data_IF_813287675718
#
_entry.id   IF_813287675718
#
_cell.length_a   1.000
_cell.length_b   1.000
_cell.length_c   1.000
_cell.angle_alpha   90.00
_cell.angle_beta   90.00
_cell.angle_gamma   90.00
#
_symmetry.space_group_name_H-M   'P 1'
#
loop_
_entity.id
_entity.type
_entity.pdbx_description
1 polymer ?
#
# COMPACT_ATOMS: atom_id res chain seq x y z
N UNK A 1 -2.68 -8.29 -11.67
CA UNK A 1 -3.06 -7.36 -13.32
C UNK A 1 -2.38 -7.22 -14.13
N UNK A 2 -2.73 -7.86 -15.27
CA UNK A 2 -1.57 -7.59 -16.66
C UNK A 2 -1.32 -6.21 -16.87
N UNK A 3 -2.14 -5.51 -17.69
CA UNK A 3 -1.41 -4.24 -18.07
C UNK A 3 -2.24 -2.74 -17.19
N UNK A 4 -1.49 -2.20 -16.72
CA UNK A 4 -1.89 -0.88 -16.04
C UNK A 4 -1.96 0.16 -16.81
N UNK A 5 -3.27 0.64 -17.10
CA UNK A 5 -3.59 2.02 -17.90
C UNK A 5 -3.19 3.05 -17.04
N UNK A 6 -2.68 4.54 -17.69
CA UNK A 6 -2.82 5.69 -16.73
C UNK A 6 -3.91 5.93 -16.53
N UNK A 7 -5.22 6.00 -17.24
CA UNK A 7 -6.26 6.27 -15.80
C UNK A 7 -6.75 5.92 -15.36
N UNK A 8 -6.38 4.29 -14.92
CA UNK A 8 -7.02 3.42 -14.20
C UNK A 8 -6.01 3.80 -12.85
N UNK A 9 -4.74 4.08 -12.98
CA UNK A 9 -3.62 4.27 -12.17
C UNK A 9 -4.21 5.65 -11.57
N UNK A 10 -4.45 6.79 -12.40
CA UNK A 10 -4.80 7.64 -11.90
C UNK A 10 -6.13 7.68 -10.75
N UNK A 11 -6.99 7.12 -11.29
CA UNK A 11 -8.72 6.29 -10.43
C UNK A 11 -8.10 5.55 -9.26
N UNK A 12 -7.31 4.71 -9.45
CA UNK A 12 -6.54 4.42 -8.11
C UNK A 12 -5.71 4.94 -7.18
N UNK A 13 -4.68 5.68 -7.23
CA UNK A 13 -4.19 7.00 -6.94
C UNK A 13 -5.01 7.69 -6.09
N UNK A 14 -5.99 8.49 -7.00
CA UNK A 14 -6.88 9.34 -6.42
C UNK A 14 -8.31 9.26 -5.69
N UNK A 15 -8.44 7.54 -5.44
CA UNK A 15 -9.75 6.78 -5.26
C UNK A 15 -11.09 7.92 -5.74
N UNK A 16 -10.89 7.91 -7.21
CA UNK A 16 -11.89 7.82 -7.86
C UNK A 16 -12.38 6.65 -9.00
N UNK A 17 -13.26 5.80 -7.91
CA UNK A 17 -13.41 4.35 -8.12
C UNK A 17 -14.16 4.16 -9.58
N UNK A 18 -14.49 4.41 -10.40
CA UNK A 18 -15.47 4.81 -11.70
C UNK A 18 -15.38 3.57 -11.97
N UNK A 19 -14.73 2.85 -12.76
CA UNK A 19 -14.27 1.61 -13.11
C UNK A 19 -14.69 0.28 -12.02
N UNK A 20 -15.51 -0.61 -12.74
CA UNK A 20 -15.61 -1.42 -11.72
C UNK A 20 -14.59 -2.32 -11.55
N UNK A 21 -13.76 -2.11 -12.17
CA UNK A 21 -12.53 -2.73 -12.50
C UNK A 21 -11.31 -2.10 -11.19
N UNK A 22 -11.58 -0.82 -10.85
CA UNK A 22 -10.96 -0.07 -10.00
C UNK A 22 -11.65 -0.29 -8.82
N UNK A 23 -12.64 -0.67 -8.20
CA UNK A 23 -13.51 -0.61 -6.92
C UNK A 23 -12.68 -1.83 -6.75
N UNK A 24 -12.83 -3.44 -7.50
CA UNK A 24 -12.17 -4.48 -7.29
C UNK A 24 -10.99 -4.67 -6.41
N UNK A 25 -9.95 -3.79 -7.47
CA UNK A 25 -8.50 -3.33 -6.92
C UNK A 25 -8.19 -2.74 -6.27
N UNK A 26 -9.15 -2.10 -5.52
CA UNK A 26 -9.05 -1.08 -4.11
C UNK A 26 -9.39 -2.29 -3.43
N UNK A 27 -10.76 -2.65 -3.49
CA UNK A 27 -10.58 -4.02 -2.61
C UNK A 27 -10.27 -4.87 -2.04
N UNK A 28 -8.90 -5.53 -2.97
CA UNK A 28 -8.35 -6.13 -2.89
C UNK A 28 -6.83 -5.64 -2.32
N UNK A 29 -6.89 -4.54 -2.48
CA UNK A 29 -5.69 -3.36 -1.74
C UNK A 29 -5.81 -3.20 -0.16
N UNK A 30 -7.31 -2.90 0.20
CA UNK A 30 -7.95 -2.66 1.13
C UNK A 30 -7.85 -4.16 1.80
N UNK A 31 -8.28 -5.32 1.59
CA UNK A 31 -7.89 -6.76 1.94
C UNK A 31 -6.72 -7.12 2.32
N UNK A 32 -5.96 -6.25 1.96
CA UNK A 32 -4.29 -6.60 1.68
C UNK A 32 -3.79 -7.71 0.99
N UNK A 33 -4.54 -7.80 -0.12
CA UNK A 33 -4.07 -8.51 -1.29
C UNK A 33 -3.31 -8.46 -1.88
N UNK A 34 -1.74 -8.53 -2.53
CA UNK A 34 -0.54 -8.13 -2.99
C UNK A 34 -0.98 -7.92 -4.62
N UNK A 35 -1.39 -6.46 -5.06
CA UNK A 35 -1.49 -6.42 -6.76
C UNK A 35 -0.28 -6.13 -7.28
N UNK A 36 0.29 -7.59 -8.15
CA UNK A 36 1.04 -7.05 -9.51
C UNK A 36 0.42 -6.12 -10.38
N UNK A 37 1.09 -5.33 -11.05
CA UNK A 37 0.32 -4.58 -12.50
C UNK A 37 1.37 -4.46 -12.91
N UNK A 38 1.80 -4.58 -14.52
CA UNK A 38 2.83 -4.10 -15.60
C UNK A 38 2.51 -2.57 -15.74
N UNK A 39 3.82 -2.04 -15.24
CA UNK A 39 3.50 -0.50 -15.89
C UNK A 39 3.81 -0.01 -16.72
N UNK A 40 4.16 -0.88 -18.11
CA UNK A 40 4.56 -0.43 -19.75
C UNK A 40 3.48 0.63 -20.35
N UNK A 41 2.39 0.51 -19.76
CA UNK A 41 1.65 1.92 -20.66
C UNK A 41 1.33 2.81 -19.70
N UNK A 42 1.73 2.83 -18.95
CA UNK A 42 1.55 3.90 -17.56
C UNK A 42 2.90 4.63 -17.34
N UNK A 43 4.18 3.64 -17.54
CA UNK A 43 5.47 4.34 -17.25
C UNK A 43 6.06 5.45 -18.79
N UNK A 44 6.46 6.35 -18.40
CA UNK A 44 6.62 7.44 -19.31
C UNK A 44 7.99 7.13 -19.76
N UNK A 45 8.67 6.42 -19.44
CA UNK A 45 10.34 6.12 -19.76
C UNK A 45 10.33 4.35 -20.88
N UNK A 46 8.59 4.12 -20.84
CA UNK A 46 8.22 2.96 -21.41
C UNK A 46 8.43 3.39 -23.08
N UNK A 47 9.03 2.57 -24.50
CA UNK A 47 8.86 2.77 -25.20
C UNK A 47 7.71 2.86 -26.68
N UNK A 48 6.61 2.78 -25.90
CA UNK A 48 5.37 2.60 -26.19
C UNK A 48 4.93 4.13 -25.71
N UNK A 49 5.15 4.87 -24.74
CA UNK A 49 5.04 6.14 -24.36
C UNK A 49 5.75 6.98 -25.07
N UNK A 50 7.00 6.78 -25.35
CA UNK A 50 8.12 7.33 -26.12
C UNK A 50 7.25 7.55 -27.51
N UNK A 51 7.05 6.40 -28.67
CA UNK A 51 6.02 6.55 -29.57
C UNK A 51 4.74 7.37 -29.50
N UNK A 52 4.42 7.48 -28.19
CA UNK A 52 3.13 8.61 -28.11
C UNK A 52 3.80 10.25 -28.17
N UNK A 53 5.10 10.61 -27.86
CA UNK A 53 5.50 11.75 -27.40
C UNK A 53 5.45 12.10 -26.03
N UNK A 54 5.49 10.96 -25.06
CA UNK A 54 5.40 11.58 -23.77
C UNK A 54 6.50 12.13 -23.32
N UNK A 55 7.91 11.41 -23.83
CA UNK A 55 9.01 12.29 -23.37
C UNK A 55 9.53 13.67 -23.88
N UNK A 56 9.07 14.37 -24.92
CA UNK A 56 8.48 15.35 -25.20
C UNK A 56 7.89 16.85 -24.44
N UNK A 57 6.64 15.93 -23.36
CA UNK A 57 5.85 16.68 -22.73
C UNK A 57 6.24 16.27 -20.97
N UNK A 58 7.13 17.26 -20.59
CA UNK A 58 7.81 17.22 -19.18
C UNK A 58 6.96 17.21 -18.03
N UNK A 59 5.60 17.91 -18.04
CA UNK A 59 5.17 17.70 -17.20
C UNK A 59 3.46 17.10 -16.90
N UNK A 60 3.59 16.46 -18.30
CA UNK A 60 2.71 15.00 -18.39
C UNK A 60 3.25 13.59 -17.62
N UNK A 61 4.63 13.38 -18.11
CA UNK A 61 5.22 12.68 -17.65
C UNK A 61 5.84 12.60 -16.49
N UNK A 62 5.90 13.66 -15.64
CA UNK A 62 6.56 14.47 -14.17
C UNK A 62 4.68 13.92 -12.96
N UNK A 63 3.37 13.87 -13.97
CA UNK A 63 2.37 13.52 -13.37
C UNK A 63 2.36 12.04 -13.29
N UNK A 64 2.23 11.49 -14.49
CA UNK A 64 2.45 9.75 -14.51
C UNK A 64 3.67 9.58 -13.67
N UNK A 65 4.68 9.96 -13.63
CA UNK A 65 5.81 9.39 -12.39
C UNK A 65 5.00 9.84 -10.70
N UNK A 66 4.29 10.91 -10.59
CA UNK A 66 4.06 10.79 -9.23
C UNK A 66 2.59 9.92 -9.06
N UNK A 67 1.96 9.66 -10.07
CA UNK A 67 0.93 8.43 -9.85
C UNK A 67 1.23 7.43 -9.81
N UNK A 68 2.33 7.07 -10.07
CA UNK A 68 3.20 5.81 -10.12
C UNK A 68 3.38 5.41 -8.70
N UNK A 69 4.10 6.97 -8.15
CA UNK A 69 5.06 7.09 -6.96
C UNK A 69 3.82 6.68 -5.56
N UNK A 70 2.78 7.41 -5.78
CA UNK A 70 1.28 6.99 -4.77
C UNK A 70 0.80 5.42 -4.74
N UNK A 71 0.94 5.06 -6.09
CA UNK A 71 0.31 3.52 -5.88
C UNK A 71 1.20 2.84 -5.50
N UNK A 72 2.53 2.90 -5.83
CA UNK A 72 3.41 2.04 -4.96
C UNK A 72 3.59 1.85 -3.37
N UNK A 73 3.19 3.61 -2.90
CA UNK A 73 2.72 3.35 -1.44
C UNK A 73 1.87 2.71 -1.11
N UNK A 74 0.41 3.29 -1.77
CA UNK A 74 -0.89 2.05 -1.48
C UNK A 74 -0.68 0.77 -1.59
N UNK A 75 0.43 0.01 -1.93
CA UNK A 75 0.84 -1.37 -1.96
C UNK A 75 0.96 -1.95 -3.44
N UNK A 76 0.27 -1.48 -3.97
CA UNK A 76 0.55 -1.30 -5.63
C UNK A 76 2.47 -2.08 -6.15
N UNK A 77 2.19 -3.31 -6.62
CA UNK A 77 3.88 -3.88 -6.96
C UNK A 77 3.68 -3.63 -8.17
N UNK A 78 4.71 -2.37 -8.90
CA UNK A 78 4.64 -2.05 -10.37
C UNK A 78 6.08 -3.04 -10.84
N UNK A 79 5.86 -3.48 -11.56
CA UNK A 79 6.66 -4.61 -11.88
C UNK A 79 7.10 -4.41 -13.87
N UNK A 80 7.87 -4.88 -14.21
CA UNK A 80 8.06 -5.31 -15.72
C UNK A 80 7.61 -6.77 -16.02
N UNK A 81 7.67 -7.24 -17.29
CA UNK A 81 7.35 -8.52 -17.40
C UNK A 81 8.24 -9.68 -16.76
N UNK A 82 10.00 -9.08 -16.84
CA UNK A 82 10.26 -10.67 -16.45
C UNK A 82 10.41 -10.39 -14.94
N UNK A 83 10.03 -9.29 -14.17
CA UNK A 83 10.10 -8.90 -12.85
C UNK A 83 8.60 -9.90 -12.37
N UNK A 84 7.45 -9.77 -13.33
CA UNK A 84 6.21 -10.26 -13.32
C UNK A 84 6.18 -11.66 -12.88
N UNK A 85 7.05 -12.38 -14.29
CA UNK A 85 7.16 -13.92 -14.29
C UNK A 85 8.16 -14.60 -12.94
N UNK A 86 9.16 -13.80 -13.04
CA UNK A 86 10.15 -14.05 -11.39
C UNK A 86 9.31 -14.19 -10.34
N UNK A 87 8.19 -13.21 -9.53
CA UNK A 87 7.71 -13.56 -9.09
C UNK A 87 6.70 -13.87 -8.95
N UNK A 88 6.21 -14.44 -9.93
CA UNK A 88 4.82 -15.76 -9.84
C UNK A 88 5.54 -16.87 -10.12
N UNK A 89 6.97 -17.54 -10.48
CA UNK A 89 7.14 -18.16 -10.13
C UNK A 89 7.72 -18.70 -8.57
N UNK A 90 8.80 -17.10 -8.12
CA UNK A 90 9.20 -17.32 -6.56
C UNK A 90 8.20 -17.46 -5.96
N UNK A 91 6.62 -17.05 -5.66
CA UNK A 91 6.10 -17.43 -4.87
C UNK A 91 6.21 -16.18 -3.75
N UNK A 92 6.98 -15.43 -4.28
CA UNK A 92 6.88 -13.83 -3.30
C UNK A 92 5.90 -13.35 -2.88
N UNK A 93 5.19 -13.39 -1.91
CA UNK A 93 4.59 -12.11 -1.06
C UNK A 93 5.01 -11.25 -1.43
N UNK A 94 4.20 -10.04 -1.61
CA UNK A 94 4.71 -9.17 -1.54
C UNK A 94 5.14 -8.30 -0.21
N UNK A 95 6.20 -7.55 0.22
CA UNK A 95 6.29 -7.37 1.40
C UNK A 95 4.94 -6.49 1.94
N UNK A 96 4.78 -6.46 3.17
CA UNK A 96 3.47 -5.52 3.64
C UNK A 96 3.60 -4.61 3.56
N UNK A 97 2.58 -4.22 3.34
CA UNK A 97 2.46 -2.17 3.02
C UNK A 97 3.30 -1.32 3.81
N UNK A 98 3.94 -0.37 4.24
CA UNK A 98 4.92 0.03 4.55
C UNK A 98 4.11 1.11 4.72
N UNK A 99 3.37 0.95 5.91
CA UNK A 99 2.24 1.97 6.55
C UNK A 99 3.56 2.56 8.09
N UNK A 100 4.69 2.79 7.27
CA UNK A 100 5.67 3.53 8.14
C UNK A 100 5.32 5.12 7.94
N UNK A 101 4.17 5.07 9.43
CA UNK A 101 3.27 6.00 10.10
C UNK A 101 1.94 6.05 10.82
N UNK A 102 1.94 5.02 11.31
CA UNK A 102 0.96 4.47 12.30
C UNK A 102 0.94 4.96 13.78
N UNK A 103 0.85 6.61 13.41
CA UNK A 103 -0.58 7.19 14.35
C UNK A 103 -1.22 6.14 15.37
N UNK A 104 -1.33 6.26 16.56
CA UNK A 104 -1.70 5.69 17.76
C UNK A 104 -2.13 4.09 17.64
N UNK A 105 -1.00 4.00 18.70
CA UNK A 105 -1.60 2.16 19.12
C UNK A 105 -3.52 2.04 19.39
N UNK A 106 -3.93 1.35 18.78
CA UNK A 106 -5.56 1.25 19.29
C UNK A 106 -4.77 -0.47 21.02
N UNK A 107 -6.62 -0.04 21.55
CA UNK A 107 -6.33 -0.95 22.30
C UNK A 107 -6.40 -2.80 21.38
N UNK A 108 -6.70 -2.82 20.88
CA UNK A 108 -6.55 -4.18 19.58
C UNK A 108 -5.36 -4.50 19.17
N UNK A 109 -4.10 -3.51 19.42
CA UNK A 109 -2.95 -3.51 18.85
C UNK A 109 -2.11 -4.13 20.01
N UNK A 110 -2.42 -3.38 20.87
CA UNK A 110 -1.85 -3.56 21.85
C UNK A 110 -1.85 -4.95 22.80
N UNK A 111 -3.24 -5.48 22.27
CA UNK A 111 -3.71 -7.28 23.12
C UNK A 111 -2.84 -8.63 21.80
N UNK A 112 -3.06 -7.98 20.51
CA UNK A 112 -2.84 -8.57 19.71
C UNK A 112 -0.73 -8.60 19.67
N UNK A 113 -0.09 -7.73 20.16
CA UNK A 113 1.28 -7.83 20.21
C UNK A 113 1.46 -6.86 21.20
N UNK A 114 1.79 -7.23 22.68
CA UNK A 114 1.86 -5.88 23.86
C UNK A 114 3.54 -5.60 23.35
N UNK A 115 4.42 -6.13 22.77
CA UNK A 115 6.02 -5.45 22.54
C UNK A 115 5.81 -4.34 21.90
N UNK A 116 4.67 -4.13 21.24
CA UNK A 116 4.40 -2.85 20.42
C UNK A 116 4.48 -1.66 21.43
N UNK A 117 3.56 -1.63 22.81
CA UNK A 117 3.27 -0.81 23.55
C UNK A 117 4.73 -0.29 24.71
N UNK A 118 5.27 -1.34 24.16
CA UNK A 118 6.56 -1.17 24.92
C UNK A 118 8.04 0.04 24.41
N UNK A 119 7.95 0.01 22.89
CA UNK A 119 8.69 0.83 22.27
C UNK A 119 8.91 2.17 22.23
N UNK A 120 9.76 3.12 22.52
CA UNK A 120 9.97 4.70 23.25
C UNK A 120 9.27 5.35 21.98
N UNK A 121 8.93 5.10 20.99
CA UNK A 121 8.24 6.14 19.93
C UNK A 121 6.55 5.78 19.80
N UNK A 122 6.26 4.81 20.60
CA UNK A 122 5.09 4.21 20.64
C UNK A 122 3.46 5.22 21.11
N UNK A 123 3.11 6.07 20.07
CA UNK A 123 1.79 6.88 20.35
C UNK A 123 0.44 5.60 21.20
N UNK A 124 -0.19 5.77 22.02
CA UNK A 124 -1.32 4.98 22.11
C UNK A 124 -2.72 5.96 22.65
N UNK A 125 -3.68 5.54 21.80
CA UNK A 125 -5.05 5.87 22.17
C UNK A 125 -5.18 6.10 23.74
N UNK A 126 -5.70 7.00 23.93
CA UNK A 126 -6.76 6.57 25.71
C UNK A 126 -7.29 5.43 25.99
N UNK A 127 -7.91 5.15 25.14
CA UNK A 127 -8.28 3.85 25.45
C UNK A 127 -7.71 2.66 25.65
N UNK A 128 -6.45 2.47 24.68
CA UNK A 128 -5.13 1.66 25.43
C UNK A 128 -4.29 1.89 26.70
N UNK A 129 -4.42 2.63 26.80
CA UNK A 129 -3.66 3.97 27.83
C UNK A 129 -4.53 3.43 29.12
N UNK A 130 -5.50 3.80 29.02
CA UNK A 130 -6.54 2.93 30.22
C UNK A 130 -6.32 1.63 30.41
N UNK A 131 -6.42 0.93 29.51
CA UNK A 131 -6.71 -0.47 29.48
C UNK A 131 -5.35 -1.16 30.36
N UNK A 132 -3.95 -0.58 29.58
CA UNK A 132 -2.55 -0.83 30.08
C UNK A 132 -3.01 -0.76 31.69
N UNK A 133 -3.60 0.45 32.23
CA UNK A 133 -3.54 0.82 33.58
C UNK A 133 -4.17 -0.13 34.36
N UNK A 134 -5.38 -0.21 34.07
CA UNK A 134 -6.58 -1.49 34.83
C UNK A 134 -5.66 -2.81 34.85
N UNK A 135 -4.89 -3.13 33.64
CA UNK A 135 -4.26 -4.63 33.55
C UNK A 135 -3.06 -4.34 34.63
N UNK A 136 -2.01 -3.32 35.13
CA UNK A 136 -1.29 -3.10 36.03
C UNK A 136 -2.23 -2.91 37.46
N UNK A 137 -3.58 -2.57 37.37
CA UNK A 137 -4.49 -2.27 38.70
C UNK A 137 -5.06 -3.99 39.04
N UNK A 138 -4.85 -4.60 38.03
CA UNK A 138 -5.49 -5.77 38.78
C UNK A 138 -4.12 -7.26 38.70
N UNK A 139 -3.45 -7.24 39.50
CA UNK A 139 -2.45 -8.06 39.63
C UNK A 139 -3.05 -9.21 40.88
N UNK A 140 -4.40 -8.59 41.03
CA UNK A 140 -4.54 -10.14 42.18
C UNK A 140 -6.04 -10.69 41.43
N UNK A 141 -6.24 -10.62 40.36
CA UNK A 141 -6.99 -11.94 39.17
C UNK A 141 -6.35 -12.93 38.65
N UNK A 142 -4.71 -13.53 39.32
CA UNK A 142 -4.47 -14.67 39.05
C UNK A 142 -4.73 -15.92 39.95
N UNK A 143 -6.31 -16.58 39.92
CA UNK A 143 -6.17 -17.83 40.19
C UNK A 143 -6.53 -18.86 39.50
#
# INVERSE_FOLDING_TARGET
>A
MPFLDYPLAADLANGSLHSPFARRLHEALLSGLPVLALRYHCDPDSELNQLYGAATRSAYAGQMRATLARLTECGVTLCDMNELLERLTSGSAAPPPVNATRRYLTVTDVVNNPALAAAPDAELTDAAIDFLKNRKKEPYLNK
#
